data_IF_424497872605
#
_entry.id   IF_424497872605
#
_cell.length_a   1.000
_cell.length_b   1.000
_cell.length_c   1.000
_cell.angle_alpha   90.00
_cell.angle_beta   90.00
_cell.angle_gamma   90.00
#
_symmetry.space_group_name_H-M   'P 1'
#
loop_
_entity.id
_entity.type
_entity.pdbx_description
1 polymer ?
#
# COMPACT_ATOMS: atom_id res chain seq x y z
N UNK A 1 -20.94 -32.56 5.55
CA UNK A 1 -19.83 -31.82 4.30
C UNK A 1 -18.62 -31.65 4.78
N UNK A 2 -17.74 -31.93 4.71
CA UNK A 2 -16.51 -31.28 6.06
C UNK A 2 -16.14 -30.13 5.39
N UNK A 3 -15.86 -29.30 6.39
CA UNK A 3 -15.53 -27.90 6.15
C UNK A 3 -13.92 -27.86 5.25
N UNK A 4 -14.03 -26.89 4.63
CA UNK A 4 -12.20 -26.82 4.12
C UNK A 4 -12.16 -25.58 5.01
N UNK A 5 -10.40 -26.59 5.05
CA UNK A 5 -9.31 -26.04 6.45
C UNK A 5 -8.42 -25.35 5.65
N UNK A 6 -8.08 -24.75 5.38
CA UNK A 6 -6.65 -23.83 4.65
C UNK A 6 -5.28 -24.20 5.64
N UNK A 7 -4.48 -24.60 5.66
CA UNK A 7 -3.55 -24.91 6.45
C UNK A 7 -2.93 -23.67 7.12
N UNK A 8 -2.31 -22.87 5.37
CA UNK A 8 -1.59 -21.44 5.85
C UNK A 8 -2.99 -20.19 6.37
N UNK A 9 -3.44 -20.45 6.88
CA UNK A 9 -4.81 -19.76 7.00
C UNK A 9 -4.33 -18.24 8.17
N UNK A 10 -3.61 -18.37 9.05
CA UNK A 10 -2.79 -17.89 10.12
C UNK A 10 -2.01 -17.00 9.14
N UNK A 11 -0.85 -17.59 8.36
CA UNK A 11 0.14 -17.01 7.75
C UNK A 11 -0.43 -16.09 6.67
N UNK A 12 -1.53 -16.22 5.97
CA UNK A 12 -2.27 -15.17 5.11
C UNK A 12 -2.78 -14.52 5.60
N UNK A 13 -3.53 -14.67 7.20
CA UNK A 13 -3.76 -13.22 7.97
C UNK A 13 -2.66 -12.27 8.43
N UNK A 14 -1.59 -13.00 8.69
CA UNK A 14 -0.41 -12.14 9.04
C UNK A 14 0.62 -11.04 7.77
N UNK A 15 -0.11 -12.08 6.17
CA UNK A 15 0.66 -11.00 5.45
C UNK A 15 -0.64 -10.21 5.24
N UNK A 16 -1.39 -10.33 5.09
CA UNK A 16 -2.91 -9.17 5.00
C UNK A 16 -2.34 -8.18 6.23
N UNK A 17 -1.88 -8.34 7.66
CA UNK A 17 -1.97 -7.44 8.20
C UNK A 17 -0.40 -6.78 8.00
N UNK A 18 0.34 -7.45 6.94
CA UNK A 18 1.69 -6.59 6.76
C UNK A 18 1.60 -5.62 5.75
N UNK A 19 0.02 -6.06 4.79
CA UNK A 19 0.09 -5.41 3.60
C UNK A 19 -0.40 -3.93 4.33
N UNK A 20 -1.81 -3.91 4.90
CA UNK A 20 -2.21 -2.57 5.59
C UNK A 20 -1.29 -1.80 6.55
N UNK A 21 -0.58 -2.31 7.20
CA UNK A 21 0.69 -1.43 7.74
C UNK A 21 1.59 -0.61 6.96
N UNK A 22 1.90 -1.56 6.00
CA UNK A 22 2.67 -1.04 4.89
C UNK A 22 1.98 -0.05 4.00
N UNK A 23 0.41 -0.09 3.95
CA UNK A 23 -0.31 0.91 3.15
C UNK A 23 -0.62 2.10 4.51
N UNK A 24 -0.83 1.48 5.60
CA UNK A 24 -0.75 2.77 6.47
C UNK A 24 0.96 3.89 6.55
N UNK A 25 1.53 3.32 6.52
CA UNK A 25 2.91 3.83 6.68
C UNK A 25 3.40 5.04 5.58
N UNK A 26 3.16 4.21 3.86
CA UNK A 26 3.26 4.80 2.81
C UNK A 26 2.04 6.14 3.32
N UNK A 27 0.39 6.25 3.50
CA UNK A 27 -0.08 6.84 3.58
C UNK A 27 0.60 8.25 4.30
N UNK A 28 0.91 7.70 5.52
CA UNK A 28 1.87 8.59 6.48
C UNK A 28 2.64 9.59 6.24
N UNK A 29 3.90 8.95 5.28
CA UNK A 29 5.12 9.31 4.11
C UNK A 29 4.71 10.12 3.61
N UNK A 30 3.45 10.39 2.54
CA UNK A 30 2.42 10.97 1.11
C UNK A 30 2.15 11.68 2.19
N UNK A 31 1.59 12.16 3.22
CA UNK A 31 0.94 13.16 4.06
C UNK A 31 1.85 14.09 4.06
N UNK A 32 3.38 13.48 4.91
CA UNK A 32 4.19 14.49 5.45
C UNK A 32 4.90 15.25 4.19
N UNK A 33 5.28 14.63 3.00
CA UNK A 33 5.78 15.00 2.28
C UNK A 33 5.37 16.09 1.30
N UNK A 34 3.35 15.87 1.16
CA UNK A 34 3.51 16.86 0.82
C UNK A 34 2.84 18.13 1.63
N UNK A 35 3.11 17.68 3.23
CA UNK A 35 2.73 19.18 3.58
C UNK A 35 4.33 20.03 3.79
N UNK A 36 5.72 18.99 3.73
CA UNK A 36 6.46 19.55 3.37
C UNK A 36 6.84 20.62 2.11
N UNK A 37 6.14 19.85 0.79
CA UNK A 37 6.08 20.38 -0.12
C UNK A 37 5.63 21.92 -0.15
N UNK A 38 4.46 21.74 0.30
CA UNK A 38 3.59 23.25 0.17
C UNK A 38 4.70 24.37 1.26
N UNK A 39 5.24 23.83 2.49
CA UNK A 39 5.82 24.95 3.34
C UNK A 39 6.45 25.27 1.84
N UNK A 40 7.58 24.14 1.14
CA UNK A 40 8.81 24.75 0.43
C UNK A 40 8.25 25.68 -0.92
N UNK A 41 6.70 25.68 -1.20
CA UNK A 41 6.22 26.36 -2.23
C UNK A 41 5.53 27.91 -1.52
N UNK A 42 5.76 27.66 -0.11
CA UNK A 42 5.51 29.34 0.66
C UNK A 42 6.60 29.90 0.66
N UNK A 43 7.58 29.27 1.12
CA UNK A 43 9.40 29.89 1.24
C UNK A 43 9.44 30.41 -0.11
N UNK A 44 9.08 29.59 -1.31
CA UNK A 44 9.92 30.34 -2.81
C UNK A 44 8.62 31.63 -3.16
N UNK A 45 7.38 31.46 -2.78
CA UNK A 45 6.19 32.53 -2.97
C UNK A 45 6.73 33.75 -2.24
N UNK A 46 7.40 33.74 -0.89
CA UNK A 46 7.93 34.73 -0.10
C UNK A 46 9.35 35.31 -0.79
N UNK A 47 9.94 34.52 -1.47
CA UNK A 47 11.49 35.28 -1.84
C UNK A 47 11.17 35.62 -3.21
N UNK A 48 10.22 35.22 -4.31
CA UNK A 48 9.84 35.82 -5.15
C UNK A 48 8.82 37.10 -4.71
N UNK A 49 8.01 36.99 -3.95
CA UNK A 49 7.85 38.48 -3.21
C UNK A 49 8.88 39.67 -2.74
N UNK A 50 9.63 39.06 -2.08
CA UNK A 50 10.88 40.39 -1.99
C UNK A 50 11.88 40.50 -3.53
N UNK A 51 11.80 39.59 -4.29
CA UNK A 51 12.47 40.26 -5.45
C UNK A 51 12.00 40.96 -6.05
N UNK A 52 10.44 41.06 -6.59
CA UNK A 52 9.28 41.85 -7.22
C UNK A 52 9.16 43.24 -6.48
N UNK A 53 9.10 43.54 -5.21
CA UNK A 53 9.56 44.75 -4.49
C UNK A 53 10.56 45.89 -4.57
N UNK A 54 10.40 46.34 -6.04
CA UNK A 54 11.51 47.45 -6.36
C UNK A 54 11.11 48.69 -5.67
N UNK A 55 11.89 49.06 -4.24
CA UNK A 55 11.73 50.31 -3.90
C UNK A 55 11.97 51.34 -4.43
N UNK A 56 12.15 51.86 -5.32
CA UNK A 56 12.80 53.10 -5.85
C UNK A 56 13.34 54.16 -4.91
N UNK A 57 13.15 54.23 -3.55
CA UNK A 57 13.72 55.17 -2.85
C UNK A 57 14.23 54.66 -1.74
N UNK A 58 15.30 53.59 -1.55
CA UNK A 58 15.12 52.84 -0.44
C UNK A 58 16.69 53.24 -0.05
N UNK A 59 16.76 53.24 1.58
CA UNK A 59 17.93 53.88 2.65
C UNK A 59 18.65 52.55 2.11
N UNK A 60 20.39 52.86 2.00
CA UNK A 60 21.12 51.22 1.94
C UNK A 60 20.98 50.58 3.53
N UNK A 61 20.57 51.41 4.29
CA UNK A 61 20.22 50.07 5.17
C UNK A 61 19.10 49.14 5.33
N UNK A 62 17.96 49.34 4.82
CA UNK A 62 17.08 48.98 4.54
C UNK A 62 17.08 47.58 3.04
N UNK A 63 18.16 47.87 1.91
CA UNK A 63 18.83 47.20 1.27
C UNK A 63 19.53 46.07 2.09
N UNK A 64 20.45 46.87 2.87
CA UNK A 64 21.09 45.24 3.75
C UNK A 64 20.16 44.06 4.69
N UNK A 65 19.43 45.14 5.39
CA UNK A 65 18.32 44.12 5.70
C UNK A 65 17.76 43.15 4.91
N UNK A 66 16.94 43.64 3.81
CA UNK A 66 16.60 42.87 2.84
C UNK A 66 17.47 41.84 2.20
N UNK A 67 18.54 42.01 1.84
CA UNK A 67 19.94 41.28 1.56
C UNK A 67 19.86 39.88 2.67
N UNK A 68 20.20 40.02 3.80
CA UNK A 68 20.05 39.49 4.62
C UNK A 68 18.84 38.66 4.94
N UNK A 69 17.53 38.95 4.54
CA UNK A 69 16.46 38.14 4.51
C UNK A 69 16.33 37.69 3.84
N UNK A 70 16.88 37.93 2.39
CA UNK A 70 16.41 36.99 0.96
C UNK A 70 17.97 35.87 1.22
N UNK A 71 18.85 36.16 2.00
CA UNK A 71 19.94 35.26 2.32
C UNK A 71 19.11 34.14 2.89
N UNK A 72 18.62 34.22 4.16
CA UNK A 72 18.19 33.34 5.14
C UNK A 72 16.71 32.35 4.85
N UNK A 73 16.15 33.62 3.72
CA UNK A 73 14.86 32.33 3.23
C UNK A 73 15.57 31.40 1.67
N UNK A 74 16.93 31.88 1.24
CA UNK A 74 17.36 30.75 0.40
C UNK A 74 18.13 29.53 1.34
N UNK A 75 18.47 29.76 2.82
CA UNK A 75 19.07 28.78 3.60
C UNK A 75 17.82 28.07 4.25
N UNK A 76 16.73 28.63 4.47
CA UNK A 76 15.98 27.96 4.66
C UNK A 76 15.21 27.32 3.47
N UNK A 77 14.79 27.74 2.05
CA UNK A 77 14.71 26.56 1.00
C UNK A 77 15.66 25.53 1.00
N UNK A 78 17.06 25.47 0.68
CA UNK A 78 17.52 24.78 0.90
C UNK A 78 17.56 23.60 2.05
N UNK A 79 17.16 24.05 3.03
CA UNK A 79 17.19 22.95 4.01
C UNK A 79 16.24 22.13 3.86
N UNK A 80 14.66 22.97 3.36
CA UNK A 80 13.68 22.64 3.47
C UNK A 80 13.53 21.41 1.89
N UNK A 81 14.38 21.97 1.41
CA UNK A 81 14.24 20.76 -0.21
C UNK A 81 15.14 19.61 0.56
N UNK A 82 16.12 19.82 0.72
CA UNK A 82 16.75 18.44 1.17
C UNK A 82 15.87 17.42 2.04
N UNK A 83 14.76 18.22 3.16
CA UNK A 83 14.11 17.49 3.59
C UNK A 83 13.19 17.00 2.81
N UNK A 84 12.57 17.56 1.38
CA UNK A 84 12.04 17.39 0.61
C UNK A 84 12.06 15.84 0.03
N UNK A 85 13.40 15.99 -0.20
CA UNK A 85 14.24 15.23 -0.72
C UNK A 85 14.18 13.71 0.03
N UNK A 86 14.63 13.80 0.84
CA UNK A 86 14.60 12.86 2.29
C UNK A 86 12.99 11.83 2.16
N UNK A 87 11.80 12.81 1.96
CA UNK A 87 10.72 12.22 2.22
C UNK A 87 10.00 11.89 1.16
N UNK A 88 10.66 12.38 -0.22
CA UNK A 88 10.33 11.52 -1.49
C UNK A 88 11.10 10.22 -1.34
N UNK A 89 12.00 10.01 -0.91
CA UNK A 89 12.81 8.69 -0.86
C UNK A 89 12.21 7.89 -0.14
N UNK A 90 12.10 8.14 1.21
CA UNK A 90 11.15 7.64 1.91
C UNK A 90 9.73 6.66 1.49
N UNK A 91 9.14 7.92 0.71
CA UNK A 91 7.97 7.69 -0.14
C UNK A 91 7.73 6.28 -0.46
N UNK A 92 8.95 6.56 -1.49
CA UNK A 92 9.48 5.26 -2.85
C UNK A 92 9.83 3.76 -2.29
N UNK A 93 10.79 3.90 -1.08
CA UNK A 93 10.79 3.09 -0.37
C UNK A 93 9.56 2.43 0.58
N UNK A 94 8.44 3.27 1.06
CA UNK A 94 7.53 2.94 1.74
C UNK A 94 6.74 1.77 0.10
N UNK A 95 6.37 2.53 -1.03
CA UNK A 95 5.94 2.01 -1.90
C UNK A 95 6.45 0.90 -2.22
N UNK A 96 7.77 0.64 -2.21
CA UNK A 96 8.37 -0.95 -2.73
C UNK A 96 8.20 -1.72 -1.95
N UNK A 97 8.13 -1.70 -0.30
CA UNK A 97 7.64 -2.43 0.70
C UNK A 97 6.48 -2.90 0.90
N UNK A 98 5.45 -1.74 0.24
CA UNK A 98 3.95 -2.21 -0.08
C UNK A 98 3.85 -3.21 -1.11
N UNK A 99 4.46 -2.95 -2.21
CA UNK A 99 4.70 -3.83 -3.41
C UNK A 99 5.28 -5.25 -3.09
N UNK A 100 5.78 -5.37 -1.97
CA UNK A 100 6.62 -6.64 -1.97
C UNK A 100 5.68 -7.25 -0.61
N UNK A 101 4.86 -6.57 0.16
CA UNK A 101 4.16 -6.82 0.95
C UNK A 101 2.46 -7.76 -0.13
N UNK A 102 1.96 -6.92 -0.90
CA UNK A 102 0.91 -7.46 -1.56
C UNK A 102 1.68 -8.57 -2.64
N UNK A 103 2.60 -8.65 -3.21
CA UNK A 103 2.84 -10.15 -4.09
C UNK A 103 2.81 -10.98 -2.90
N UNK A 104 3.85 -10.68 -1.96
CA UNK A 104 3.80 -12.32 -0.87
C UNK A 104 2.07 -12.55 -0.41
N UNK A 105 1.40 -11.90 -0.28
CA UNK A 105 0.10 -12.48 0.06
C UNK A 105 -0.51 -12.63 -1.12
N UNK A 106 -0.37 -12.22 -2.72
CA UNK A 106 -1.18 -12.76 -3.51
C UNK A 106 -0.48 -14.05 -4.00
N UNK A 107 0.87 -14.21 -3.38
CA UNK A 107 1.04 -15.83 -3.60
C UNK A 107 0.46 -17.05 -2.65
N UNK A 108 0.47 -16.62 -1.20
CA UNK A 108 -0.19 -17.08 -0.75
C UNK A 108 -2.25 -17.27 -0.77
N UNK A 109 -2.44 -16.31 -1.61
CA UNK A 109 -4.25 -16.57 -1.85
C UNK A 109 -4.15 -17.34 -3.04
N UNK A 110 -3.20 -17.50 -4.30
CA UNK A 110 -2.81 -18.57 -5.48
C UNK A 110 -2.65 -19.64 -5.05
N UNK A 111 -2.02 -19.94 -3.60
CA UNK A 111 -2.36 -21.40 -3.07
C UNK A 111 -3.57 -21.65 -2.08
N UNK A 112 -3.80 -20.68 -1.59
CA UNK A 112 -5.38 -21.28 -0.92
C UNK A 112 -6.37 -21.95 -1.84
N UNK A 113 -6.39 -20.66 -3.14
CA UNK A 113 -7.50 -21.29 -3.95
C UNK A 113 -7.34 -22.30 -4.67
N UNK A 114 -5.73 -22.48 -5.49
CA UNK A 114 -5.57 -24.16 -6.11
C UNK A 114 -6.47 -25.12 -4.66
N UNK A 115 -5.65 -24.88 -3.67
CA UNK A 115 -6.12 -25.69 -2.55
C UNK A 115 -7.62 -26.01 -2.43
N UNK A 116 -8.06 -24.98 -2.27
CA UNK A 116 -9.73 -25.13 -2.40
C UNK A 116 -10.65 -25.89 -3.80
N UNK A 117 -9.68 -25.60 -5.30
CA UNK A 117 -10.35 -25.83 -5.91
C UNK A 117 -10.33 -27.33 -5.97
N UNK A 118 -8.95 -27.88 -5.58
CA UNK A 118 -8.54 -29.05 -5.36
C UNK A 118 -9.68 -30.01 -3.91
N UNK A 119 -9.96 -29.61 -3.36
CA UNK A 119 -11.02 -30.10 -2.08
C UNK A 119 -12.10 -30.26 -3.19
N UNK A 120 -12.60 -29.06 -3.33
CA UNK A 120 -13.92 -29.40 -4.62
C UNK A 120 -14.11 -30.57 -5.07
N UNK A 121 -12.98 -30.52 -5.92
CA UNK A 121 -12.74 -31.67 -6.86
C UNK A 121 -13.08 -33.07 -6.39
N UNK A 122 -12.26 -33.31 -5.07
CA UNK A 122 -12.28 -34.29 -3.63
C UNK A 122 -13.96 -34.51 -3.23
N UNK A 123 -14.66 -33.87 -2.89
CA UNK A 123 -15.80 -33.87 -2.38
C UNK A 123 -16.62 -34.33 -3.57
N UNK A 124 -16.77 -33.22 -5.03
CA UNK A 124 -17.27 -33.83 -5.83
C UNK A 124 -17.17 -35.10 -6.53
N UNK A 125 -16.05 -35.79 -6.17
CA UNK A 125 -15.59 -37.50 -6.37
C UNK A 125 -16.29 -37.89 -5.20
N UNK A 126 -16.15 -37.54 -4.27
CA UNK A 126 -16.97 -38.56 -2.72
C UNK A 126 -18.27 -38.67 -3.30
N UNK A 127 -19.13 -37.50 -3.30
CA UNK A 127 -20.70 -37.29 -3.66
C UNK A 127 -20.86 -38.42 -4.97
N UNK A 128 -19.92 -38.01 -6.07
CA UNK A 128 -20.12 -38.86 -7.19
C UNK A 128 -20.23 -40.63 -6.94
N UNK A 129 -19.30 -40.70 -5.91
CA UNK A 129 -19.00 -42.19 -5.52
C UNK A 129 -20.07 -42.71 -4.90
N UNK A 130 -20.46 -42.04 -3.67
CA UNK A 130 -21.88 -42.14 -2.80
C UNK A 130 -23.21 -42.45 -3.97
N UNK A 131 -23.58 -41.46 -4.78
CA UNK A 131 -24.52 -41.69 -5.70
C UNK A 131 -24.41 -42.80 -6.39
N UNK A 132 -23.58 -43.03 -7.12
CA UNK A 132 -23.52 -44.70 -7.80
C UNK A 132 -23.74 -45.49 -6.59
N UNK A 133 -23.34 -46.03 -5.66
CA UNK A 133 -23.51 -46.84 -4.64
C UNK A 133 -24.87 -47.13 -3.98
N UNK A 134 -25.49 -45.63 -3.60
CA UNK A 134 -26.81 -45.83 -3.43
C UNK A 134 -27.88 -46.22 -4.59
N UNK A 135 -27.64 -45.29 -6.31
CA UNK A 135 -28.08 -45.95 -7.31
C UNK A 135 -28.14 -47.83 -7.50
N UNK A 136 -26.92 -48.14 -7.56
CA UNK A 136 -26.39 -49.63 -7.29
C UNK A 136 -27.44 -50.54 -6.60
N UNK A 137 -27.68 -49.62 -5.46
CA UNK A 137 -28.14 -50.56 -4.13
C UNK A 137 -29.45 -50.84 -4.57
N UNK A 138 -30.02 -49.37 -4.84
CA UNK A 138 -31.33 -49.21 -5.34
C UNK A 138 -31.90 -50.06 -6.39
N UNK A 139 -31.02 -50.53 -7.59
CA UNK A 139 -31.20 -51.35 -8.54
C UNK A 139 -31.10 -52.66 -8.17
N UNK A 140 -29.95 -53.45 -7.26
CA UNK A 140 -30.42 -54.66 -6.81
C UNK A 140 -31.57 -54.81 -6.06
N UNK A 141 -31.94 -53.68 -5.12
CA UNK A 141 -33.29 -53.96 -4.21
C UNK A 141 -34.56 -54.00 -5.48
N UNK A 142 -34.56 -53.60 -6.02
CA UNK A 142 -35.51 -53.47 -7.27
C UNK A 142 -35.44 -54.95 -8.07
N UNK A 143 -34.05 -55.37 -8.54
CA UNK A 143 -33.92 -56.62 -9.22
C UNK A 143 -34.62 -57.88 -8.38
N UNK A 144 -34.49 -57.76 -7.30
CA UNK A 144 -34.44 -59.05 -5.92
C UNK A 144 -36.29 -59.21 -5.31
N UNK A 145 -36.67 -58.09 -5.83
CA UNK A 145 -38.36 -58.14 -5.70
C UNK A 145 -38.96 -59.02 -6.79
N UNK A 146 -38.88 -60.19 -6.67
CA UNK A 146 -40.27 -61.06 -6.88
C UNK A 146 -41.17 -61.52 -5.91
#
# INVERSE_FOLDING_TARGET
MARFLFPLESVLNYRLSIEDNAKQALAKALTEYGMQRMISEEINTSLKATLNYHSFASDVAWLKHENLYREYLIDCLNKQQELVNELQQKTEDCRAKLVQAHQERLVLKKIKDKSWQRYQLEEDKKEQLQTDEVGRNTFIYRKRGY
#
